data_IF_981954447482
#
_entry.id   IF_981954447482
#
_cell.length_a   1.000
_cell.length_b   1.000
_cell.length_c   1.000
_cell.angle_alpha   90.00
_cell.angle_beta   90.00
_cell.angle_gamma   90.00
#
_symmetry.space_group_name_H-M   'P 1'
#
loop_
_entity.id
_entity.type
_entity.pdbx_description
1 polymer ?
#
# COMPACT_ATOMS: atom_id res chain seq x y z
N UNK A 1 -43.69 -4.81 -8.10
CA UNK A 1 -43.11 -4.86 -6.34
C UNK A 1 -41.99 -5.14 -6.10
N UNK A 2 -42.05 -3.61 -5.71
CA UNK A 2 -40.28 -2.94 -5.22
C UNK A 2 -40.82 -3.30 -3.60
N UNK A 3 -39.45 -3.95 -2.95
CA UNK A 3 -39.34 -4.27 -2.13
C UNK A 3 -38.26 -2.99 -1.33
N UNK A 4 -38.65 -2.29 0.03
CA UNK A 4 -37.63 -1.12 0.17
C UNK A 4 -37.35 -2.16 1.56
N UNK A 5 -35.85 -2.52 1.44
CA UNK A 5 -35.52 -2.99 2.53
C UNK A 5 -34.70 -1.49 3.24
N UNK A 6 -35.42 -1.07 4.74
CA UNK A 6 -34.94 -0.24 5.37
C UNK A 6 -34.01 -0.65 6.50
N UNK A 7 -33.03 -0.35 7.26
CA UNK A 7 -31.93 -1.04 8.02
C UNK A 7 -32.16 -0.96 9.51
N UNK A 8 -32.30 -1.99 10.43
CA UNK A 8 -32.94 -1.81 11.60
C UNK A 8 -31.48 -1.39 12.50
N UNK A 9 -31.41 -0.30 13.19
CA UNK A 9 -30.22 0.28 14.22
C UNK A 9 -30.66 -0.83 15.80
N UNK A 10 -29.47 -1.44 15.86
CA UNK A 10 -29.58 -2.05 17.08
C UNK A 10 -29.73 -0.89 18.93
N UNK A 11 -30.46 -1.80 19.59
CA UNK A 11 -30.56 -0.44 20.69
C UNK A 11 -29.52 0.08 21.56
N UNK A 12 -28.75 1.34 21.93
CA UNK A 12 -28.44 1.65 22.97
C UNK A 12 -28.52 0.94 24.09
N UNK A 13 -26.98 0.43 24.73
CA UNK A 13 -27.45 0.10 26.36
C UNK A 13 -26.37 1.00 26.25
N UNK A 14 -26.38 1.59 27.77
CA UNK A 14 -25.95 2.42 28.55
C UNK A 14 -25.02 2.62 29.27
N UNK A 15 -23.80 3.22 29.03
CA UNK A 15 -22.35 2.94 29.77
C UNK A 15 -22.76 3.37 31.64
N UNK A 16 -22.01 2.84 32.23
CA UNK A 16 -21.56 2.92 33.89
C UNK A 16 -20.28 2.26 33.76
N UNK A 17 -19.74 2.94 34.43
CA UNK A 17 -17.76 2.25 34.53
C UNK A 17 -17.74 1.26 35.56
N UNK A 18 -17.01 0.41 34.99
CA UNK A 18 -15.94 -0.61 35.82
C UNK A 18 -14.75 -0.81 35.86
N UNK A 19 -13.62 -0.60 36.68
CA UNK A 19 -12.70 -0.64 36.73
C UNK A 19 -12.09 -1.81 36.71
N UNK A 20 -11.28 -3.25 35.30
CA UNK A 20 -10.62 -3.96 35.91
C UNK A 20 -9.28 -3.49 35.28
N UNK A 21 -8.16 -3.78 35.43
CA UNK A 21 -6.97 -3.91 35.14
C UNK A 21 -6.93 -5.36 34.41
N UNK A 22 -6.80 -5.27 32.98
CA UNK A 22 -6.52 -6.24 32.30
C UNK A 22 -4.89 -6.24 31.78
N UNK A 23 -4.07 -7.00 31.86
CA UNK A 23 -2.83 -6.92 31.01
C UNK A 23 -2.70 -8.08 30.03
N UNK A 24 -2.69 -7.55 28.72
CA UNK A 24 -2.10 -8.42 27.68
C UNK A 24 -1.30 -9.11 28.06
N UNK A 25 -0.94 -10.42 27.89
CA UNK A 25 0.09 -11.39 27.67
C UNK A 25 0.59 -11.03 26.14
N UNK A 26 2.00 -10.64 25.83
CA UNK A 26 2.51 -10.28 24.61
C UNK A 26 2.95 -11.67 23.94
N UNK A 27 2.78 -11.87 22.39
CA UNK A 27 3.31 -13.08 21.64
C UNK A 27 4.63 -12.82 21.50
N UNK A 28 5.65 -14.14 21.47
CA UNK A 28 7.04 -14.36 22.06
C UNK A 28 8.05 -13.89 20.92
N UNK A 29 7.38 -12.94 19.79
CA UNK A 29 8.34 -12.39 18.67
C UNK A 29 8.40 -11.00 18.31
N UNK A 30 8.24 -10.29 19.59
CA UNK A 30 8.42 -9.20 19.32
C UNK A 30 9.64 -8.75 20.57
N UNK A 31 10.46 -8.56 20.61
CA UNK A 31 11.62 -8.00 21.41
C UNK A 31 11.47 -6.51 21.73
N UNK A 32 10.81 -6.33 22.90
CA UNK A 32 10.92 -4.87 23.47
C UNK A 32 12.09 -5.00 24.31
N UNK A 33 13.15 -4.09 24.42
CA UNK A 33 14.07 -3.65 25.55
C UNK A 33 13.17 -2.21 25.94
N UNK A 34 12.95 -1.86 27.23
CA UNK A 34 12.09 -0.54 27.58
C UNK A 34 13.35 0.17 27.94
N UNK A 35 12.43 1.47 26.76
CA UNK A 35 13.29 2.67 27.00
C UNK A 35 11.88 3.61 27.55
N UNK A 36 11.94 4.17 28.71
CA UNK A 36 11.14 5.39 29.35
C UNK A 36 11.27 6.33 28.72
N UNK A 37 10.14 6.81 27.43
CA UNK A 37 10.20 8.37 27.41
C UNK A 37 8.74 8.68 26.72
N UNK A 38 8.14 9.50 27.29
CA UNK A 38 6.58 9.80 26.65
C UNK A 38 6.44 10.18 25.07
N UNK A 39 5.61 9.60 24.83
CA UNK A 39 5.24 9.47 23.35
C UNK A 39 4.72 10.76 22.45
N UNK A 40 5.33 11.95 21.93
CA UNK A 40 4.77 12.19 20.52
C UNK A 40 4.33 11.57 19.37
N UNK A 41 2.92 11.90 18.21
CA UNK A 41 2.36 11.32 17.89
C UNK A 41 3.87 11.88 16.71
N UNK A 42 4.08 10.20 16.20
CA UNK A 42 4.93 9.99 15.42
C UNK A 42 4.20 9.61 13.85
N UNK A 43 4.32 10.53 12.69
CA UNK A 43 3.46 10.34 12.23
C UNK A 43 4.75 9.58 10.64
N UNK A 44 4.76 8.61 10.16
CA UNK A 44 5.76 8.13 8.97
C UNK A 44 5.44 8.89 8.10
N UNK A 45 6.59 9.54 7.40
CA UNK A 45 7.34 10.17 6.53
C UNK A 45 8.17 9.15 5.35
N UNK A 46 6.98 8.99 4.49
CA UNK A 46 7.94 8.63 3.25
C UNK A 46 8.67 9.03 2.44
N UNK A 47 9.72 9.54 2.25
CA UNK A 47 10.50 10.04 1.59
C UNK A 47 11.10 8.88 0.10
N UNK A 48 11.33 9.17 -0.57
CA UNK A 48 11.43 8.63 -1.78
C UNK A 48 13.35 8.68 -2.36
N UNK A 49 14.16 8.31 -1.70
CA UNK A 49 15.21 8.05 -2.05
C UNK A 49 16.16 6.29 -2.72
N UNK A 50 15.99 5.90 -4.10
CA UNK A 50 16.19 4.69 -4.46
C UNK A 50 17.12 4.64 -4.46
N UNK A 51 18.98 5.90 -3.70
CA UNK A 51 19.70 5.59 -3.87
C UNK A 51 20.74 5.60 -2.50
N UNK A 52 19.80 6.12 -1.31
CA UNK A 52 20.36 5.90 0.16
C UNK A 52 20.77 5.07 0.47
N UNK A 53 21.83 4.78 1.45
CA UNK A 53 22.42 3.56 2.59
C UNK A 53 21.54 4.40 3.69
N UNK A 54 20.80 3.02 4.49
CA UNK A 54 19.52 4.18 5.43
C UNK A 54 20.32 3.35 7.05
N UNK A 55 21.79 4.60 7.15
CA UNK A 55 22.16 4.72 8.87
C UNK A 55 21.08 5.67 9.33
N UNK A 56 20.05 5.15 10.45
CA UNK A 56 19.04 5.93 10.89
C UNK A 56 19.50 6.10 12.65
N UNK A 57 20.30 7.01 12.18
CA UNK A 57 20.60 8.52 13.44
C UNK A 57 19.87 9.13 13.57
N UNK A 58 19.01 8.74 14.85
CA UNK A 58 17.79 9.68 15.21
C UNK A 58 17.65 10.64 16.20
N UNK A 59 19.06 11.14 15.82
CA UNK A 59 19.90 12.09 16.80
C UNK A 59 20.37 13.58 16.15
N UNK A 60 19.80 14.51 15.40
CA UNK A 60 20.91 15.58 15.27
C UNK A 60 19.67 16.44 14.95
N UNK A 61 19.38 17.75 15.98
CA UNK A 61 18.80 18.67 16.07
C UNK A 61 19.70 19.44 15.33
N UNK A 62 19.69 20.44 14.24
CA UNK A 62 20.50 21.70 14.05
C UNK A 62 21.09 21.48 12.51
N UNK A 63 20.49 21.72 11.37
CA UNK A 63 20.99 22.12 9.82
C UNK A 63 20.44 21.93 8.95
N UNK A 64 20.51 23.33 8.71
CA UNK A 64 19.97 23.98 7.30
C UNK A 64 18.90 23.53 5.74
N UNK A 65 18.26 23.71 5.35
CA UNK A 65 17.85 24.47 3.83
C UNK A 65 18.36 23.47 2.87
N UNK A 66 17.74 22.15 3.10
CA UNK A 66 17.85 20.89 1.82
C UNK A 66 16.80 19.82 2.27
N UNK A 67 15.52 19.84 2.86
CA UNK A 67 15.01 18.85 3.62
C UNK A 67 13.73 18.73 2.22
N UNK A 68 13.74 19.17 1.41
CA UNK A 68 12.56 18.77 -0.06
C UNK A 68 12.64 17.49 -0.62
N UNK A 69 11.55 16.75 -0.25
CA UNK A 69 11.51 15.72 -0.60
C UNK A 69 12.16 14.98 -2.11
N UNK A 70 13.00 14.16 -1.89
CA UNK A 70 13.47 13.67 -2.95
C UNK A 70 11.90 13.82 -4.23
N UNK A 71 12.10 13.92 -5.76
CA UNK A 71 11.45 14.31 -6.75
C UNK A 71 11.36 13.15 -6.93
N UNK A 72 10.65 11.99 -7.73
CA UNK A 72 10.16 10.68 -8.75
C UNK A 72 11.03 11.23 -9.90
N UNK A 73 11.71 9.97 -9.65
CA UNK A 73 12.36 9.58 -11.31
C UNK A 73 10.88 10.22 -12.43
N UNK A 74 11.88 10.47 -13.71
CA UNK A 74 10.54 10.20 -14.32
C UNK A 74 10.03 8.82 -14.78
N UNK A 75 8.83 8.58 -15.11
CA UNK A 75 8.30 7.03 -15.82
C UNK A 75 9.53 6.44 -16.61
N UNK A 76 9.47 4.73 -16.35
CA UNK A 76 10.54 4.27 -16.66
C UNK A 76 10.06 3.77 -17.97
N UNK A 77 10.97 3.74 -19.22
CA UNK A 77 10.34 3.58 -20.97
C UNK A 77 10.42 2.20 -20.67
N UNK A 78 9.17 2.29 -21.86
CA UNK A 78 8.35 0.81 -22.05
C UNK A 78 7.60 0.19 -21.17
N UNK A 79 6.81 1.03 -20.05
CA UNK A 79 6.15 0.46 -19.11
C UNK A 79 4.58 0.62 -19.51
N UNK A 80 4.36 -0.39 -18.74
CA UNK A 80 2.80 -0.68 -19.37
C UNK A 80 1.94 0.33 -18.46
N UNK A 81 1.31 1.54 -19.63
CA UNK A 81 0.60 2.79 -18.82
C UNK A 81 -0.65 2.20 -18.87
N UNK A 82 -1.48 2.60 -17.51
CA UNK A 82 -3.38 2.17 -17.55
C UNK A 82 -3.53 3.34 -17.65
N UNK A 83 -4.65 3.59 -18.93
CA UNK A 83 -5.22 4.86 -18.69
C UNK A 83 -6.84 4.93 -18.19
N UNK A 84 -6.98 5.59 -17.10
CA UNK A 84 -8.39 5.47 -16.54
C UNK A 84 -9.20 6.70 -17.05
N UNK A 85 -10.25 7.43 -16.84
CA UNK A 85 -11.16 8.29 -16.79
C UNK A 85 -12.30 8.35 -16.48
N UNK A 86 -12.95 9.70 -15.73
CA UNK A 86 -14.68 9.55 -14.93
C UNK A 86 -14.98 8.29 -15.53
N UNK A 87 -15.28 8.05 -16.40
CA UNK A 87 -16.42 7.17 -17.26
C UNK A 87 -15.73 5.49 -16.53
N UNK A 88 -14.48 5.14 -16.55
CA UNK A 88 -14.07 3.86 -16.39
C UNK A 88 -13.83 3.89 -14.85
N UNK A 89 -13.78 5.17 -14.28
CA UNK A 89 -13.65 5.03 -12.62
C UNK A 89 -14.94 4.88 -12.08
N UNK A 90 -16.23 5.45 -12.72
CA UNK A 90 -17.83 5.25 -12.25
C UNK A 90 -17.93 4.17 -12.34
N UNK A 91 -17.87 3.22 -13.60
CA UNK A 91 -18.27 2.69 -13.80
C UNK A 91 -17.67 1.47 -12.90
N UNK A 92 -16.42 1.52 -12.45
CA UNK A 92 -15.32 0.63 -11.67
C UNK A 92 -14.78 -0.46 -12.34
N UNK A 93 -14.86 -0.03 -13.67
CA UNK A 93 -14.09 -0.93 -14.61
C UNK A 93 -12.70 -1.50 -14.81
N UNK A 94 -12.55 -2.60 -14.85
CA UNK A 94 -11.22 -2.65 -14.46
C UNK A 94 -10.41 -3.24 -16.21
N UNK A 95 -11.24 -3.24 -17.26
CA UNK A 95 -11.06 -3.38 -18.40
C UNK A 95 -10.04 -3.08 -18.77
N UNK A 96 -9.39 -1.62 -18.72
CA UNK A 96 -8.03 -0.88 -18.96
C UNK A 96 -6.94 -1.58 -18.59
N UNK A 97 -6.91 -2.09 -16.86
CA UNK A 97 -6.37 -3.16 -16.51
C UNK A 97 -5.62 -4.43 -16.97
N UNK A 98 -6.67 -4.78 -17.22
CA UNK A 98 -6.97 -6.49 -17.90
C UNK A 98 -6.26 -6.39 -19.11
N UNK A 99 -6.93 -5.35 -19.95
CA UNK A 99 -5.77 -5.20 -21.48
C UNK A 99 -4.38 -5.26 -21.57
N UNK A 100 -3.92 -4.23 -20.68
CA UNK A 100 -2.59 -4.24 -20.91
C UNK A 100 -1.58 -5.53 -19.74
N UNK A 101 -2.66 -6.63 -19.31
CA UNK A 101 -1.98 -7.32 -18.11
C UNK A 101 -2.29 -8.69 -18.86
N UNK A 102 -1.44 -9.49 -19.30
CA UNK A 102 -1.66 -10.83 -19.68
C UNK A 102 -2.69 -11.37 -19.24
N UNK A 103 -4.06 -11.75 -20.10
CA UNK A 103 -4.72 -12.52 -18.97
C UNK A 103 -4.43 -13.79 -18.44
N UNK A 104 -4.52 -13.84 -17.55
CA UNK A 104 -4.97 -15.51 -16.46
C UNK A 104 -3.31 -15.75 -16.60
N UNK A 105 -3.62 -14.82 -14.80
CA UNK A 105 -2.00 -15.53 -14.03
C UNK A 105 -2.19 -16.56 -13.35
N UNK A 106 -3.53 -17.32 -13.45
CA UNK A 106 -3.78 -18.13 -13.04
C UNK A 106 -3.37 -19.23 -13.38
N UNK A 107 -3.27 -19.58 -14.42
CA UNK A 107 -2.04 -20.79 -15.50
C UNK A 107 -1.11 -20.48 -16.51
N UNK A 108 -0.57 -19.21 -16.23
CA UNK A 108 0.53 -18.32 -17.20
C UNK A 108 1.94 -19.57 -16.97
N UNK A 109 2.15 -19.06 -18.22
CA UNK A 109 3.62 -19.81 -18.32
C UNK A 109 4.35 -19.33 -17.70
N UNK A 110 5.91 -19.92 -16.99
CA UNK A 110 6.58 -18.96 -16.28
C UNK A 110 7.18 -17.60 -16.99
N UNK A 111 7.63 -17.75 -18.59
CA UNK A 111 7.79 -16.33 -19.14
C UNK A 111 7.18 -15.33 -19.11
N UNK A 112 5.71 -15.52 -19.00
CA UNK A 112 4.72 -14.57 -19.20
C UNK A 112 4.75 -13.90 -17.64
N UNK A 113 4.63 -15.05 -16.67
CA UNK A 113 5.15 -14.09 -15.10
C UNK A 113 6.52 -13.47 -14.86
N UNK A 114 7.29 -13.83 -15.62
CA UNK A 114 8.95 -13.44 -15.76
C UNK A 114 8.64 -11.83 -16.52
N UNK A 115 7.82 -11.91 -17.95
CA UNK A 115 7.84 -10.85 -18.60
C UNK A 115 7.41 -9.48 -17.57
N UNK A 116 6.37 -9.78 -16.86
CA UNK A 116 5.22 -9.29 -15.93
C UNK A 116 5.74 -8.80 -15.14
N UNK A 117 6.98 -9.72 -14.65
CA UNK A 117 7.76 -9.20 -13.41
C UNK A 117 8.86 -8.20 -13.78
N UNK A 118 8.95 -8.37 -14.52
CA UNK A 118 10.64 -6.99 -15.42
C UNK A 118 9.86 -6.17 -16.03
N UNK A 119 8.56 -5.66 -15.87
CA UNK A 119 7.88 -4.90 -17.23
C UNK A 119 6.84 -4.17 -15.66
N UNK A 120 7.39 -2.53 -15.43
CA UNK A 120 6.66 -1.88 -15.24
C UNK A 120 5.34 -0.99 -14.95
N UNK A 121 4.58 -1.24 -14.57
CA UNK A 121 2.96 -0.86 -14.26
C UNK A 121 3.31 0.99 -13.65
N UNK A 122 2.58 1.86 -14.81
CA UNK A 122 2.04 3.20 -14.00
C UNK A 122 0.91 3.52 -14.49
N UNK A 123 -0.11 4.48 -14.08
CA UNK A 123 -1.73 5.16 -14.22
C UNK A 123 -1.38 6.28 -14.87
N UNK A 124 -2.17 6.65 -15.77
CA UNK A 124 -2.87 7.67 -16.11
C UNK A 124 -4.30 8.26 -15.98
N UNK A 125 -4.34 9.18 -14.77
CA UNK A 125 -5.70 9.17 -14.41
C UNK A 125 -6.14 10.83 -14.93
N UNK A 126 -6.89 10.40 -15.70
CA UNK A 126 -7.94 11.63 -16.38
C UNK A 126 -9.12 11.72 -16.22
N UNK A 127 -8.63 12.24 -14.79
CA UNK A 127 -10.11 12.88 -13.90
C UNK A 127 -10.67 14.01 -13.79
N UNK A 128 -11.46 14.41 -14.47
CA UNK A 128 -12.31 15.92 -14.58
C UNK A 128 -12.99 16.06 -13.18
N UNK A 129 -12.66 17.36 -11.92
CA UNK A 129 -13.53 17.06 -10.89
C UNK A 129 -14.87 17.97 -11.61
N UNK A 130 -15.61 17.65 -10.60
CA UNK A 130 -17.27 18.25 -10.85
C UNK A 130 -17.11 19.86 -10.07
N UNK A 131 -16.33 20.06 -9.08
CA UNK A 131 -16.05 20.96 -8.49
C UNK A 131 -14.37 21.67 -9.33
N UNK A 132 -13.71 22.47 -10.23
CA UNK A 132 -12.65 23.05 -10.56
C UNK A 132 -12.03 23.85 -9.47
N UNK A 133 -12.51 23.88 -8.12
CA UNK A 133 -11.82 24.68 -7.26
C UNK A 133 -11.69 23.83 -5.68
N UNK A 134 -12.03 22.59 -6.07
CA UNK A 134 -11.83 21.19 -4.81
C UNK A 134 -10.17 20.84 -4.71
N UNK A 135 -10.02 21.39 -3.53
CA UNK A 135 -8.48 21.32 -3.51
C UNK A 135 -8.11 20.02 -2.90
N UNK A 136 -8.76 19.31 -3.15
CA UNK A 136 -8.11 17.39 -2.35
C UNK A 136 -7.35 17.46 -3.77
N UNK A 137 -6.47 16.40 -3.51
CA UNK A 137 -5.39 15.47 -3.46
C UNK A 137 -6.66 14.18 -4.22
N UNK A 138 -6.06 13.49 -5.60
CA UNK A 138 -6.65 12.56 -6.12
C UNK A 138 -7.27 11.38 -5.49
N UNK A 139 -6.03 11.45 -4.16
CA UNK A 139 -5.88 9.83 -3.10
C UNK A 139 -7.29 10.08 -2.43
N UNK A 140 -7.48 11.69 -2.24
CA UNK A 140 -8.62 11.58 -1.81
C UNK A 140 -9.77 12.23 -1.76
N UNK A 141 -9.87 11.52 -3.27
CA UNK A 141 -11.51 11.62 -4.10
C UNK A 141 -12.30 10.16 -3.98
N UNK A 142 -13.12 9.73 -3.29
CA UNK A 142 -13.51 8.80 -2.88
C UNK A 142 -14.16 7.62 -3.95
N UNK A 143 -14.53 8.41 -5.39
CA UNK A 143 -14.82 7.10 -6.56
C UNK A 143 -13.34 7.25 -7.30
N UNK A 144 -11.99 7.52 -7.20
CA UNK A 144 -11.14 7.26 -7.14
C UNK A 144 -10.31 6.22 -6.78
N UNK A 145 -10.65 6.69 -5.28
CA UNK A 145 -9.90 5.25 -4.50
C UNK A 145 -10.89 4.20 -4.39
N UNK A 146 -12.08 4.64 -4.90
CA UNK A 146 -13.07 2.92 -4.82
C UNK A 146 -12.32 2.50 -6.24
N UNK A 147 -12.36 2.88 -6.85
CA UNK A 147 -11.83 2.30 -8.37
C UNK A 147 -10.77 1.28 -7.96
N UNK A 148 -9.50 2.21 -7.08
CA UNK A 148 -8.12 1.26 -6.52
C UNK A 148 -8.50 0.23 -6.21
N UNK A 149 -9.54 0.49 -4.49
CA UNK A 149 -9.85 -0.95 -3.90
C UNK A 149 -10.56 -1.98 -4.68
N UNK A 150 -11.45 -1.52 -5.55
CA UNK A 150 -11.76 -2.67 -6.39
C UNK A 150 -10.60 -3.46 -7.36
N UNK A 151 -9.33 -3.12 -7.95
CA UNK A 151 -8.16 -3.23 -8.84
C UNK A 151 -7.26 -4.31 -6.94
N UNK A 152 -7.31 -3.20 -6.22
CA UNK A 152 -6.27 -4.10 -5.27
C UNK A 152 -7.17 -5.62 -4.64
N UNK A 153 -8.62 -5.70 -4.55
CA UNK A 153 -9.33 -6.75 -4.19
C UNK A 153 -9.33 -7.47 -5.16
N UNK A 154 -9.55 -7.00 -6.70
CA UNK A 154 -8.80 -8.16 -7.92
C UNK A 154 -7.88 -8.68 -8.02
N UNK A 155 -6.74 -7.84 -8.05
CA UNK A 155 -5.05 -7.90 -8.10
C UNK A 155 -4.25 -7.37 -7.39
N UNK A 156 -4.58 -8.41 -5.86
CA UNK A 156 -3.67 -7.82 -5.29
C UNK A 156 -1.91 -8.12 -4.65
N UNK A 157 -1.69 -8.15 -5.82
CA UNK A 157 0.08 -8.81 -6.33
C UNK A 157 0.66 -7.66 -7.11
N UNK A 158 -0.91 -6.69 -6.97
CA UNK A 158 0.12 -5.77 -8.45
C UNK A 158 0.62 -4.74 -7.94
N UNK A 159 1.38 -4.15 -6.04
CA UNK A 159 2.25 -3.88 -5.72
C UNK A 159 3.75 -3.94 -6.28
N UNK A 160 4.01 -5.22 -6.64
CA UNK A 160 5.56 -5.48 -7.56
C UNK A 160 5.54 -5.55 -8.60
N UNK A 161 4.78 -5.10 -9.29
CA UNK A 161 4.72 -4.71 -10.79
C UNK A 161 4.68 -3.25 -11.29
N UNK A 162 4.23 -2.37 -10.18
CA UNK A 162 4.28 -1.08 -10.22
C UNK A 162 5.93 -0.41 -10.67
N UNK A 163 5.70 0.47 -11.30
CA UNK A 163 6.68 1.18 -11.54
C UNK A 163 7.20 2.19 -9.75
N UNK A 164 7.91 1.15 -9.19
CA UNK A 164 8.23 1.96 -7.89
C UNK A 164 9.38 3.21 -7.97
N UNK A 165 9.87 3.38 -9.31
CA UNK A 165 11.09 4.26 -9.57
C UNK A 165 10.35 5.86 -9.87
N UNK A 166 9.22 5.75 -10.48
CA UNK A 166 8.47 6.87 -10.87
C UNK A 166 7.40 7.21 -9.35
N UNK A 167 7.79 6.63 -8.28
CA UNK A 167 6.71 6.71 -7.20
C UNK A 167 5.40 6.23 -7.34
N UNK A 168 5.01 5.06 -8.25
CA UNK A 168 3.96 4.50 -8.34
C UNK A 168 3.26 3.56 -6.95
N UNK A 169 3.94 3.15 -6.73
CA UNK A 169 4.39 2.18 -5.23
C UNK A 169 3.21 3.17 -3.84
N UNK A 170 3.96 4.40 -4.24
CA UNK A 170 3.35 5.36 -3.23
C UNK A 170 2.42 5.96 -3.52
N UNK A 171 2.23 5.88 -4.99
CA UNK A 171 0.85 6.81 -5.35
C UNK A 171 -0.18 5.63 -4.61
N UNK A 172 -0.55 4.38 -5.51
CA UNK A 172 -0.82 3.29 -5.32
C UNK A 172 -1.56 3.25 -3.90
N UNK A 173 -0.56 3.17 -2.43
CA UNK A 173 -0.60 3.01 -1.18
C UNK A 173 -0.92 4.67 -0.83
N UNK A 174 -1.51 5.25 -1.34
CA UNK A 174 -1.96 6.31 -0.87
C UNK A 174 -3.46 6.58 -1.18
N UNK A 175 -3.87 5.15 -2.20
CA UNK A 175 -5.06 5.46 -2.84
C UNK A 175 -5.74 4.44 -1.57
N UNK A 176 -5.06 3.63 -1.45
CA UNK A 176 -5.56 2.78 0.27
C UNK A 176 -5.68 3.11 1.28
N UNK A 177 -4.65 4.07 1.94
CA UNK A 177 -4.22 3.99 3.11
C UNK A 177 -4.72 5.54 3.56
N UNK A 178 -5.19 6.08 4.74
CA UNK A 178 -5.61 7.58 4.70
C UNK A 178 -3.99 8.51 5.04
N UNK A 179 -3.72 9.63 3.92
CA UNK A 179 -3.21 10.19 3.89
C UNK A 179 -3.48 11.38 4.03
N UNK A 180 -2.27 12.26 4.48
CA UNK A 180 -1.95 14.03 5.02
C UNK A 180 -0.73 14.73 3.76
N UNK A 181 -1.80 15.28 3.57
CA UNK A 181 -0.28 16.60 2.43
C UNK A 181 0.49 17.37 3.64
N UNK A 182 1.82 16.98 3.59
CA UNK A 182 2.55 18.51 3.98
C UNK A 182 3.54 18.74 2.54
N UNK A 183 3.95 20.10 2.93
CA UNK A 183 4.10 20.85 1.96
C UNK A 183 5.63 20.71 1.86
N UNK A 184 6.53 19.97 2.74
CA UNK A 184 7.75 19.68 2.85
C UNK A 184 8.40 18.41 2.73
N UNK A 185 7.60 17.11 3.33
CA UNK A 185 7.42 16.32 3.30
C UNK A 185 7.00 15.66 2.57
N UNK A 186 6.09 16.34 1.72
CA UNK A 186 5.02 15.57 0.36
C UNK A 186 3.94 14.54 1.01
N UNK A 187 3.36 13.30 0.53
CA UNK A 187 2.83 12.68 1.25
C UNK A 187 2.97 11.54 2.27
N UNK A 188 2.06 12.29 3.28
CA UNK A 188 2.57 11.49 4.99
C UNK A 188 0.95 10.92 5.61
N UNK A 189 1.84 9.25 5.67
CA UNK A 189 0.57 8.54 6.03
C UNK A 189 0.63 8.45 7.41
N UNK A 190 -0.86 8.11 7.87
CA UNK A 190 -1.22 7.53 9.06
C UNK A 190 -0.03 6.18 9.21
N UNK A 191 0.64 6.23 10.45
CA UNK A 191 1.58 4.89 10.43
C UNK A 191 0.89 3.82 10.82
N UNK A 192 -0.30 3.57 11.47
CA UNK A 192 -0.77 2.47 11.58
C UNK A 192 -1.31 2.14 10.66
N UNK A 193 -2.19 2.63 9.94
CA UNK A 193 -2.77 2.05 8.87
C UNK A 193 -2.11 1.51 7.43
N UNK A 194 -0.58 2.46 7.04
CA UNK A 194 0.15 2.12 6.32
C UNK A 194 0.60 0.83 7.14
N UNK A 195 0.90 0.33 8.22
CA UNK A 195 1.35 -0.86 8.47
C UNK A 195 0.61 -1.93 8.82
N UNK A 196 -0.81 -2.13 8.87
CA UNK A 196 -1.68 -2.80 8.13
C UNK A 196 -1.35 -3.23 6.96
N UNK A 197 -1.53 -1.90 6.18
CA UNK A 197 -1.59 -2.22 4.38
C UNK A 197 -0.20 -3.28 4.35
N UNK A 198 0.61 -2.93 4.88
CA UNK A 198 2.15 -3.44 4.45
C UNK A 198 2.02 -4.55 4.96
N UNK A 199 1.64 -4.97 5.78
CA UNK A 199 1.17 -6.41 6.67
C UNK A 199 0.02 -7.19 5.43
N UNK A 200 -0.54 -7.15 5.49
CA UNK A 200 -2.13 -7.29 4.26
C UNK A 200 -1.03 -7.65 2.78
N UNK A 201 -0.13 -6.92 2.52
CA UNK A 201 0.34 -6.60 1.00
C UNK A 201 1.64 -8.04 1.27
N UNK A 202 2.46 -7.92 2.19
CA UNK A 202 3.21 -9.11 2.51
C UNK A 202 2.99 -10.13 2.38
N UNK A 203 1.82 -10.93 3.31
CA UNK A 203 1.06 -11.81 2.85
C UNK A 203 0.54 -12.18 1.86
N UNK A 204 -0.15 -11.43 0.80
CA UNK A 204 -0.98 -11.71 -0.29
C UNK A 204 0.19 -11.91 -1.31
N UNK A 205 1.17 -10.72 -1.71
CA UNK A 205 2.24 -10.65 -2.65
C UNK A 205 3.39 -11.77 -2.30
N UNK A 206 3.54 -12.58 -1.16
CA UNK A 206 4.26 -13.25 -1.06
C UNK A 206 3.84 -15.08 -1.31
N UNK A 207 2.87 -15.02 -0.81
CA UNK A 207 1.84 -15.88 -1.58
C UNK A 207 1.84 -15.77 -3.12
N UNK A 208 1.28 -15.27 -3.81
CA UNK A 208 1.42 -14.86 -5.08
C UNK A 208 2.64 -15.51 -5.77
N UNK A 209 3.56 -14.75 -5.13
CA UNK A 209 5.02 -14.94 -5.88
C UNK A 209 5.24 -16.11 -5.54
N UNK A 210 5.53 -16.97 -4.83
CA UNK A 210 5.33 -18.61 -4.67
C UNK A 210 4.59 -19.15 -5.38
N UNK A 211 3.16 -18.97 -5.59
CA UNK A 211 2.46 -20.20 -6.42
C UNK A 211 3.11 -19.98 -7.84
N UNK A 212 3.19 -18.60 -8.55
CA UNK A 212 3.71 -18.35 -9.84
C UNK A 212 5.19 -18.73 -9.81
N UNK A 213 5.57 -19.24 -8.43
CA UNK A 213 6.88 -20.23 -8.79
C UNK A 213 8.35 -19.06 -9.01
N UNK A 214 8.10 -17.89 -8.48
CA UNK A 214 8.85 -16.78 -8.50
C UNK A 214 10.29 -16.76 -8.29
N UNK A 215 11.33 -16.81 -8.15
CA UNK A 215 12.55 -17.12 -7.77
C UNK A 215 12.86 -15.99 -6.76
N UNK A 216 13.35 -16.22 -5.43
CA UNK A 216 13.33 -15.48 -4.54
C UNK A 216 12.80 -14.06 -4.18
N UNK A 217 11.06 -14.88 -3.83
CA UNK A 217 9.92 -14.25 -3.53
C UNK A 217 9.85 -13.38 -2.34
N UNK A 218 10.67 -13.96 -1.40
CA UNK A 218 11.88 -13.46 0.11
C UNK A 218 12.01 -11.83 -0.66
N UNK A 219 13.12 -11.98 -0.86
CA UNK A 219 13.49 -10.59 -1.37
C UNK A 219 12.59 -9.49 -2.07
N UNK A 220 12.04 -9.86 -3.47
CA UNK A 220 11.04 -9.01 -4.06
C UNK A 220 10.49 -8.85 -3.06
N UNK A 221 9.13 -9.28 -1.89
CA UNK A 221 8.46 -8.98 -0.92
C UNK A 221 8.95 -7.93 0.12
N UNK A 222 9.90 -7.79 0.20
CA UNK A 222 11.11 -7.50 1.69
C UNK A 222 11.20 -5.83 0.67
N UNK A 223 11.69 -6.41 -0.66
CA UNK A 223 12.05 -4.79 -1.02
C UNK A 223 11.08 -4.32 -1.53
N UNK A 224 9.92 -4.21 -1.63
CA UNK A 224 8.35 -3.92 -1.76
C UNK A 224 8.00 -2.81 -0.44
N UNK A 225 8.18 -4.13 0.83
CA UNK A 225 8.00 -3.51 1.66
C UNK A 225 8.62 -2.24 2.06
N UNK A 226 10.02 -2.42 2.02
CA UNK A 226 11.19 -1.45 2.06
C UNK A 226 10.66 -0.11 1.48
N UNK A 227 10.38 0.07 0.06
CA UNK A 227 9.98 0.88 -0.66
C UNK A 227 8.83 1.91 0.18
N UNK A 228 8.18 1.37 1.52
CA UNK A 228 7.35 1.89 1.76
C UNK A 228 7.29 2.33 3.41
N UNK A 229 8.95 2.05 3.35
CA UNK A 229 10.03 2.27 4.90
C UNK A 229 9.68 1.24 6.10
N UNK A 230 9.19 0.15 5.76
CA UNK A 230 9.35 -1.57 6.54
C UNK A 230 10.17 -2.58 5.97
N UNK A 231 11.12 -2.91 7.03
CA UNK A 231 11.82 -3.97 7.40
C UNK A 231 11.08 -5.08 7.70
N UNK A 232 10.80 -6.74 6.81
CA UNK A 232 10.56 -7.71 6.97
C UNK A 232 11.29 -8.73 7.54
N UNK A 233 11.62 -9.31 8.76
CA UNK A 233 12.23 -10.15 8.71
C UNK A 233 11.95 -11.73 8.52
N UNK A 234 12.79 -12.37 8.11
CA UNK A 234 12.58 -13.87 7.66
C UNK A 234 11.85 -14.71 8.57
N UNK A 235 11.64 -14.34 9.71
CA UNK A 235 10.52 -15.13 10.69
C UNK A 235 9.36 -15.28 9.89
N UNK A 236 8.96 -14.13 9.71
CA UNK A 236 7.37 -14.14 9.11
C UNK A 236 7.06 -15.16 7.45
N UNK A 237 7.93 -15.08 6.85
CA UNK A 237 7.62 -15.62 5.76
C UNK A 237 8.09 -17.17 6.15
N UNK A 238 9.11 -17.53 7.16
CA UNK A 238 8.77 -18.94 7.85
C UNK A 238 7.37 -19.52 8.54
N UNK A 239 6.31 -18.00 9.28
CA UNK A 239 5.37 -18.63 9.43
C UNK A 239 4.42 -18.84 8.34
N UNK A 240 4.64 -18.03 7.38
CA UNK A 240 3.76 -18.15 6.35
C UNK A 240 3.81 -19.66 5.28
N UNK A 241 5.46 -20.03 5.36
CA UNK A 241 5.22 -21.02 4.59
C UNK A 241 4.89 -22.58 5.96
N UNK A 242 4.87 -22.16 6.69
CA UNK A 242 4.42 -23.13 7.90
C UNK A 242 2.67 -23.22 7.72
N UNK A 243 2.11 -22.17 7.19
CA UNK A 243 0.90 -22.35 7.18
C UNK A 243 0.26 -21.76 5.93
N UNK A 244 1.16 -22.09 4.73
CA UNK A 244 0.45 -22.21 3.71
C UNK A 244 -1.17 -23.10 3.65
N UNK A 245 -2.52 -22.03 3.11
CA UNK A 245 -3.38 -22.59 2.82
C UNK A 245 -3.02 -23.08 1.31
N UNK A 246 -3.95 -24.32 1.64
CA UNK A 246 -4.20 -24.99 0.11
C UNK A 246 -4.55 -23.85 -0.83
N UNK A 247 -4.90 -23.68 -1.70
CA UNK A 247 -5.75 -23.03 -2.47
C UNK A 247 -6.26 -23.83 -3.14
#
# INVERSE_FOLDING_TARGET
>A
MAGTIKPVLPPQQQLIPTKQTLHPASPPWISRKPISHSRPPLSASVSFDPSRNFDLSLFDDDQDASDVAPQPMPPSEGRYEVVIDNGIISALDLSPFRDVMPTGIVNSSMDEVKQLLERSVGFTINYTRDDPRDPRELSELPDVRLWFVRLDAAYPWLPVVLDWRAGELARYAAMMVLVQMNMKMGVVFNPEALELFVMKKVFAVYSWLKEQNVSKARLKTSDMARMLGFGIGDELFDLIDKNSLPL
#
